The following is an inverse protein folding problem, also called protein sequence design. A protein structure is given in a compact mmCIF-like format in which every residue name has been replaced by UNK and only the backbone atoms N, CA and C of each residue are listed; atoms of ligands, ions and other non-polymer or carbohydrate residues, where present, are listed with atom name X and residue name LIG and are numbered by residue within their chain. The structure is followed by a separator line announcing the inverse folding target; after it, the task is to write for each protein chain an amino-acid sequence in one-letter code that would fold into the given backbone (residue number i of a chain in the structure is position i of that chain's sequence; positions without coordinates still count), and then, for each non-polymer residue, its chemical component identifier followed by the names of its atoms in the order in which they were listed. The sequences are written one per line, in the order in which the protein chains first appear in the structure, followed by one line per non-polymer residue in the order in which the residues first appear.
data_IF_154659350275
#
_entry.id   IF_154659350275
#
_cell.length_a   1.000
_cell.length_b   1.000
_cell.length_c   1.000
_cell.angle_alpha   90.00
_cell.angle_beta   90.00
_cell.angle_gamma   90.00
#
_symmetry.space_group_name_H-M   'P 1'
#
loop_
_entity.id
_entity.type
_entity.pdbx_description
1 polymer ?
#
# COMPACT_ATOMS: atom_id res chain seq x y z
N UNK A 1 -30.41 -45.47 -16.55
CA UNK A 1 -29.50 -44.48 -15.02
C UNK A 1 -28.65 -44.99 -14.56
N UNK A 2 -27.94 -45.55 -14.38
CA UNK A 2 -26.82 -46.40 -14.20
C UNK A 2 -26.39 -45.57 -12.90
N UNK A 3 -26.28 -46.17 -11.84
CA UNK A 3 -26.01 -46.04 -10.56
C UNK A 3 -24.48 -45.64 -10.41
N UNK A 4 -23.84 -44.84 -10.42
CA UNK A 4 -22.52 -44.57 -9.85
C UNK A 4 -22.18 -44.89 -8.04
N UNK A 5 -22.12 -45.85 -7.82
CA UNK A 5 -22.48 -46.18 -6.28
C UNK A 5 -20.65 -46.57 -6.11
N UNK A 6 -20.33 -44.91 -5.53
CA UNK A 6 -19.05 -44.92 -4.90
C UNK A 6 -18.90 -45.91 -4.21
N UNK A 7 -17.73 -46.52 -4.60
CA UNK A 7 -16.61 -47.37 -4.37
C UNK A 7 -16.09 -46.71 -2.47
N UNK A 8 -17.09 -46.40 -1.74
CA UNK A 8 -16.33 -45.87 -0.17
C UNK A 8 -15.42 -47.18 0.01
N UNK A 9 -14.22 -46.78 0.25
CA UNK A 9 -12.96 -48.01 0.38
C UNK A 9 -12.96 -48.81 1.79
N UNK A 10 -13.27 -49.78 1.18
CA UNK A 10 -13.50 -51.05 2.45
C UNK A 10 -12.05 -50.47 3.37
N UNK A 11 -12.80 -50.39 4.65
CA UNK A 11 -12.09 -49.82 5.92
C UNK A 11 -10.65 -50.40 6.31
N UNK A 12 -9.46 -49.56 5.74
CA UNK A 12 -7.98 -50.10 6.21
C UNK A 12 -6.77 -49.67 5.36
N UNK A 13 -7.20 -49.42 4.23
CA UNK A 13 -5.78 -48.86 3.32
C UNK A 13 -6.09 -47.45 2.83
N UNK A 14 -5.15 -46.70 2.81
CA UNK A 14 -5.22 -45.30 2.85
C UNK A 14 -4.71 -44.98 1.33
N UNK A 15 -5.84 -44.66 0.78
CA UNK A 15 -5.72 -44.08 -1.04
C UNK A 15 -4.29 -43.39 -1.28
N UNK A 16 -3.60 -43.87 -1.89
CA UNK A 16 -2.50 -43.46 -2.22
C UNK A 16 -2.71 -42.30 -3.27
N UNK A 17 -3.12 -41.13 -2.86
CA UNK A 17 -2.82 -40.29 -4.03
C UNK A 17 -1.45 -39.91 -4.68
N UNK A 18 -1.02 -40.07 -5.68
CA UNK A 18 0.23 -39.82 -6.26
C UNK A 18 0.42 -38.39 -7.17
N UNK A 19 1.35 -37.85 -7.54
CA UNK A 19 1.40 -36.36 -7.55
C UNK A 19 1.09 -36.32 -8.79
N UNK A 20 1.37 -37.50 -9.57
CA UNK A 20 0.82 -37.58 -10.88
C UNK A 20 -0.73 -37.74 -11.47
N UNK A 21 -1.45 -38.39 -10.64
CA UNK A 21 -2.77 -38.29 -10.80
C UNK A 21 -3.51 -37.02 -10.58
N UNK A 22 -2.77 -36.11 -9.70
CA UNK A 22 -3.48 -34.82 -9.70
C UNK A 22 -2.69 -33.79 -10.80
N UNK A 23 -2.25 -33.92 -11.23
CA UNK A 23 -1.34 -33.53 -12.42
C UNK A 23 -2.13 -33.75 -13.99
N UNK A 24 -2.57 -34.89 -14.17
CA UNK A 24 -3.35 -35.46 -15.18
C UNK A 24 -4.82 -34.89 -14.88
N UNK A 25 -5.51 -34.80 -13.66
CA UNK A 25 -6.67 -33.85 -13.45
C UNK A 25 -6.38 -32.08 -13.80
N UNK A 26 -5.75 -31.51 -13.26
CA UNK A 26 -5.30 -30.49 -13.31
C UNK A 26 -4.85 -30.28 -15.21
N UNK A 27 -3.87 -31.23 -16.15
CA UNK A 27 -4.07 -31.19 -17.55
C UNK A 27 -5.70 -30.48 -17.91
N UNK A 28 -6.55 -31.51 -17.35
CA UNK A 28 -7.79 -31.88 -18.23
C UNK A 28 -9.07 -30.45 -17.61
N UNK A 29 -8.39 -29.82 -17.11
CA UNK A 29 -8.96 -28.78 -16.29
C UNK A 29 -9.88 -28.56 -15.19
N UNK A 30 -9.72 -29.63 -14.90
CA UNK A 30 -10.55 -30.06 -13.46
C UNK A 30 -9.95 -28.99 -11.86
N UNK A 31 -11.23 -28.63 -11.70
CA UNK A 31 -11.05 -27.99 -10.10
C UNK A 31 -10.45 -28.69 -8.96
N UNK A 32 -9.29 -28.20 -8.44
CA UNK A 32 -9.19 -28.76 -7.27
C UNK A 32 -10.40 -29.35 -6.45
N UNK A 33 -11.44 -28.62 -6.09
CA UNK A 33 -12.47 -29.35 -5.47
C UNK A 33 -13.36 -30.34 -5.97
N UNK A 34 -13.34 -30.60 -7.79
CA UNK A 34 -13.67 -31.80 -8.01
C UNK A 34 -12.69 -32.62 -7.83
N UNK A 35 -11.38 -32.92 -8.11
CA UNK A 35 -10.20 -33.71 -8.33
C UNK A 35 -10.17 -34.12 -6.28
N UNK A 36 -10.50 -33.40 -5.26
CA UNK A 36 -10.59 -33.89 -3.85
C UNK A 36 -11.58 -34.71 -3.89
N UNK A 37 -13.05 -34.41 -4.33
CA UNK A 37 -14.26 -35.33 -4.63
C UNK A 37 -14.12 -36.59 -5.54
N UNK A 38 -13.06 -36.56 -6.37
CA UNK A 38 -12.95 -37.74 -7.18
C UNK A 38 -11.56 -38.60 -6.78
N UNK A 39 -10.41 -38.28 -6.39
CA UNK A 39 -9.69 -38.97 -5.33
C UNK A 39 -9.87 -39.28 -4.29
N UNK A 40 -11.31 -38.78 -3.49
CA UNK A 40 -11.50 -39.12 -1.63
C UNK A 40 -10.59 -38.67 -1.03
N UNK A 41 -9.91 -37.50 -1.12
CA UNK A 41 -8.61 -36.54 -0.13
C UNK A 41 -9.48 -35.63 -0.01
N UNK A 42 -9.25 -34.85 0.92
CA UNK A 42 -9.43 -33.71 1.87
C UNK A 42 -8.85 -32.32 0.41
N UNK A 43 -9.17 -30.98 0.49
CA UNK A 43 -8.94 -30.03 -0.27
C UNK A 43 -7.21 -29.58 0.10
N UNK A 44 -7.38 -29.69 0.86
CA UNK A 44 -5.57 -29.42 1.64
C UNK A 44 -4.92 -30.65 1.12
N UNK A 45 -4.67 -31.73 1.12
CA UNK A 45 -4.37 -32.61 0.58
C UNK A 45 -3.66 -32.27 -0.77
N UNK A 46 -5.30 -32.14 -1.94
CA UNK A 46 -4.89 -31.37 -3.06
C UNK A 46 -3.71 -30.52 -3.24
N UNK A 47 -4.45 -29.22 -2.45
CA UNK A 47 -3.08 -28.12 -2.46
C UNK A 47 -1.87 -28.32 -1.88
N UNK A 48 -1.17 -29.27 -1.38
CA UNK A 48 -0.05 -29.83 -0.85
C UNK A 48 0.67 -30.05 -1.92
N UNK A 49 -0.17 -31.06 -2.70
CA UNK A 49 0.22 -32.02 -3.70
C UNK A 49 0.55 -31.37 -4.82
N UNK A 50 -0.03 -30.42 -5.47
CA UNK A 50 -0.03 -29.20 -6.37
C UNK A 50 1.30 -28.45 -6.28
N UNK A 51 1.36 -27.94 -4.77
CA UNK A 51 2.37 -27.20 -4.35
C UNK A 51 3.80 -27.41 -4.86
N UNK A 52 3.52 -29.22 -4.57
CA UNK A 52 5.12 -30.00 -5.19
C UNK A 52 5.19 -30.12 -6.27
N UNK A 53 4.20 -30.09 -7.14
CA UNK A 53 4.11 -30.34 -8.75
C UNK A 53 4.94 -29.59 -9.60
N UNK A 54 6.02 -29.97 -10.46
CA UNK A 54 7.09 -29.36 -10.98
C UNK A 54 6.05 -28.66 -12.13
N UNK A 55 4.98 -29.18 -12.53
CA UNK A 55 3.83 -27.89 -13.00
C UNK A 55 3.78 -27.07 -12.29
N UNK A 56 3.73 -26.60 -11.27
CA UNK A 56 3.28 -25.03 -10.75
C UNK A 56 4.73 -24.68 -10.26
N UNK A 57 6.07 -25.18 -10.10
CA UNK A 57 6.61 -24.39 -10.02
C UNK A 57 7.32 -23.47 -11.96
N UNK A 58 7.40 -24.58 -12.62
CA UNK A 58 7.23 -23.95 -13.91
C UNK A 58 6.13 -22.71 -14.14
N UNK A 59 5.14 -22.93 -13.76
CA UNK A 59 4.10 -21.81 -13.59
C UNK A 59 4.54 -20.51 -12.73
N UNK A 60 4.63 -20.30 -11.50
CA UNK A 60 4.82 -19.94 -10.66
C UNK A 60 6.87 -18.55 -11.25
N UNK A 61 7.39 -19.60 -12.13
CA UNK A 61 8.92 -18.99 -12.54
C UNK A 61 8.40 -18.38 -13.77
N UNK A 62 7.48 -18.92 -14.65
CA UNK A 62 7.20 -17.87 -15.75
C UNK A 62 6.20 -16.73 -15.46
N UNK A 63 5.56 -16.78 -14.29
CA UNK A 63 4.66 -15.55 -13.52
C UNK A 63 5.67 -14.69 -13.07
N UNK A 64 6.65 -15.10 -12.38
CA UNK A 64 8.02 -13.98 -11.75
C UNK A 64 8.46 -13.53 -12.96
N UNK A 65 8.62 -14.22 -13.80
CA UNK A 65 9.53 -13.36 -15.24
C UNK A 65 8.93 -12.88 -16.03
N UNK A 66 7.71 -12.74 -15.98
CA UNK A 66 6.71 -12.23 -16.62
C UNK A 66 6.38 -10.26 -15.91
N UNK A 67 6.55 -11.00 -14.51
CA UNK A 67 6.25 -9.56 -14.00
C UNK A 67 7.54 -8.98 -13.40
N UNK A 68 8.76 -9.76 -13.19
CA UNK A 68 9.70 -8.82 -13.60
C UNK A 68 10.36 -7.67 -14.42
N UNK A 69 10.06 -8.50 -15.82
CA UNK A 69 9.63 -7.60 -17.09
C UNK A 69 8.87 -6.36 -16.87
N UNK A 70 7.56 -6.37 -16.61
CA UNK A 70 6.77 -5.46 -16.43
C UNK A 70 7.37 -4.49 -15.24
N UNK A 71 7.96 -4.51 -14.27
CA UNK A 71 8.77 -4.31 -13.08
C UNK A 71 9.88 -3.60 -13.64
N UNK A 72 10.59 -3.96 -14.83
CA UNK A 72 11.09 -3.67 -15.32
C UNK A 72 11.23 -2.07 -16.43
N UNK A 73 9.99 -2.27 -17.20
CA UNK A 73 9.24 -1.30 -17.92
C UNK A 73 8.48 -0.10 -17.38
N UNK A 74 8.88 -0.78 -15.87
CA UNK A 74 8.37 0.78 -15.33
C UNK A 74 6.99 0.44 -14.51
N UNK A 75 6.15 -0.17 -15.41
CA UNK A 75 4.88 -0.19 -14.53
C UNK A 75 4.43 -0.18 -13.01
N UNK A 76 3.25 0.44 -12.96
CA UNK A 76 2.60 0.80 -11.52
C UNK A 76 1.81 -0.89 -11.14
N UNK A 77 1.86 -1.18 -9.54
CA UNK A 77 1.12 -2.28 -9.24
C UNK A 77 -0.58 -2.43 -9.96
N UNK A 78 -1.00 -1.04 -10.32
CA UNK A 78 -2.38 -0.90 -11.15
C UNK A 78 -2.26 -1.17 -12.18
N UNK A 79 -1.53 -1.14 -12.85
CA UNK A 79 -1.13 -1.37 -14.14
C UNK A 79 -0.94 -3.16 -14.90
N UNK A 80 -0.26 -3.38 -13.63
CA UNK A 80 0.12 -4.76 -13.79
C UNK A 80 -0.88 -6.14 -13.45
N UNK A 81 -1.68 -5.07 -12.36
CA UNK A 81 -3.44 -5.72 -12.17
C UNK A 81 -4.17 -6.10 -13.17
N UNK A 82 -4.28 -4.67 -13.95
CA UNK A 82 -5.21 -5.22 -14.76
C UNK A 82 -4.77 -6.02 -16.14
N UNK A 83 -3.25 -5.95 -16.48
CA UNK A 83 -2.57 -6.72 -17.29
C UNK A 83 -3.01 -7.92 -17.03
N UNK A 84 -3.02 -8.67 -16.10
CA UNK A 84 -2.76 -9.98 -15.77
C UNK A 84 -4.02 -10.48 -14.95
N UNK A 85 -5.24 -9.55 -14.95
CA UNK A 85 -6.50 -9.69 -14.49
C UNK A 85 -6.84 -10.73 -12.72
N UNK A 86 -5.80 -9.45 -12.61
CA UNK A 86 -5.84 -10.10 -10.71
C UNK A 86 -5.98 -8.58 -9.90
N UNK A 87 -6.50 -8.83 -8.86
CA UNK A 87 -6.50 -8.00 -7.97
C UNK A 87 -5.38 -7.13 -7.20
N UNK A 88 -4.97 -5.86 -7.20
CA UNK A 88 -3.95 -5.06 -6.83
C UNK A 88 -2.89 -5.19 -5.81
N UNK A 89 -4.01 -6.27 -4.21
CA UNK A 89 -3.59 -6.50 -3.34
C UNK A 89 -2.86 -8.20 -4.11
N UNK A 90 -3.49 -8.46 -4.43
CA UNK A 90 -3.07 -10.18 -5.15
C UNK A 90 -1.28 -9.66 -5.46
N UNK A 91 -1.31 -9.25 -6.65
CA UNK A 91 -0.37 -8.13 -7.60
C UNK A 91 0.86 -7.88 -6.15
N UNK A 92 0.54 -7.10 -5.16
CA UNK A 92 1.40 -6.35 -4.60
C UNK A 92 2.47 -7.42 -3.32
N UNK A 93 1.03 -8.77 -2.98
CA UNK A 93 1.80 -9.71 -2.09
C UNK A 93 2.51 -10.69 -3.23
N UNK A 94 2.37 -10.88 -4.05
CA UNK A 94 3.34 -11.85 -5.66
C UNK A 94 4.81 -10.94 -5.67
N UNK A 95 4.36 -9.63 -5.60
CA UNK A 95 5.80 -8.77 -6.15
C UNK A 95 6.34 -8.81 -4.62
N UNK A 96 6.06 -8.62 -4.15
CA UNK A 96 6.90 -8.96 -2.21
C UNK A 96 7.54 -10.30 -2.31
N UNK A 97 6.43 -11.12 -2.11
CA UNK A 97 6.94 -13.00 -2.09
C UNK A 97 8.32 -13.09 -2.68
N UNK A 98 8.29 -12.07 -4.23
CA UNK A 98 9.34 -12.41 -5.20
C UNK A 98 10.64 -11.19 -4.96
N UNK A 99 10.64 -10.57 -3.80
CA UNK A 99 11.23 -9.90 -3.64
C UNK A 99 11.78 -8.36 -4.66
N UNK A 100 10.57 -8.48 -5.34
CA UNK A 100 10.49 -7.56 -6.28
C UNK A 100 10.08 -5.91 -5.36
N UNK A 101 10.48 -4.58 -5.35
CA UNK A 101 10.57 -3.76 -4.79
C UNK A 101 9.69 -2.89 -6.22
N UNK A 102 8.45 -2.88 -6.37
CA UNK A 102 7.39 -1.27 -6.66
C UNK A 102 7.91 -0.35 -5.74
N UNK A 103 8.38 0.63 -7.13
CA UNK A 103 8.13 1.98 -6.29
C UNK A 103 6.71 2.15 -5.84
N UNK A 104 5.68 2.43 -4.77
CA UNK A 104 4.47 2.90 -4.74
C UNK A 104 4.43 4.07 -5.78
N UNK A 105 3.59 3.77 -6.52
CA UNK A 105 3.33 5.29 -7.96
C UNK A 105 2.99 6.20 -7.19
N UNK A 106 3.71 7.32 -7.33
CA UNK A 106 3.76 8.48 -6.62
C UNK A 106 2.42 8.92 -7.00
N UNK A 107 1.24 8.79 -8.05
CA UNK A 107 0.27 8.60 -8.35
C UNK A 107 -0.64 8.14 -8.03
N UNK A 108 -0.78 6.62 -6.98
CA UNK A 108 -1.65 5.66 -6.59
C UNK A 108 -2.15 6.50 -5.39
N UNK A 109 -0.99 7.00 -4.52
CA UNK A 109 -1.26 7.70 -3.35
C UNK A 109 -1.60 9.21 -3.77
N UNK A 110 -1.05 9.79 -4.53
CA UNK A 110 -1.05 11.45 -4.31
C UNK A 110 -2.77 11.34 -5.18
N UNK A 111 -3.24 10.95 -5.86
CA UNK A 111 -4.39 11.03 -6.87
C UNK A 111 -5.34 10.87 -6.31
N UNK A 112 -5.58 9.79 -5.34
CA UNK A 112 -6.55 8.73 -4.65
C UNK A 112 -6.68 10.14 -3.31
N UNK A 113 -5.28 10.49 -2.54
CA UNK A 113 -5.58 11.26 -1.66
C UNK A 113 -6.27 12.58 -1.90
N UNK A 114 -5.87 12.95 -3.20
CA UNK A 114 -6.34 14.35 -3.82
C UNK A 114 -7.67 14.52 -3.81
N UNK A 115 -7.95 13.57 -4.43
CA UNK A 115 -9.39 13.08 -5.08
C UNK A 115 -10.65 12.56 -3.60
N UNK A 116 -9.94 11.92 -3.15
CA UNK A 116 -11.08 12.00 -2.01
C UNK A 116 -10.88 12.99 -0.42
N UNK A 117 -9.96 13.67 -0.31
CA UNK A 117 -9.12 14.47 0.50
C UNK A 117 -10.61 16.29 0.60
N UNK A 118 -11.17 16.52 -0.66
CA UNK A 118 -11.78 17.74 -0.19
C UNK A 118 -13.63 17.34 -0.35
N UNK A 119 -14.36 18.20 0.47
CA UNK A 119 -15.71 17.70 -0.21
C UNK A 119 -16.46 18.64 -1.06
N UNK A 120 -15.59 19.99 -1.57
CA UNK A 120 -16.09 20.63 -2.64
C UNK A 120 -14.73 20.86 -3.46
N UNK A 121 -15.34 20.84 -4.26
CA UNK A 121 -14.04 21.47 -5.80
C UNK A 121 -13.02 22.57 -4.90
N UNK A 122 -13.98 23.89 -4.79
CA UNK A 122 -13.74 25.07 -3.81
C UNK A 122 -12.79 24.64 -2.78
N UNK A 123 -12.34 23.42 -1.80
CA UNK A 123 -11.68 23.34 -0.68
C UNK A 123 -10.43 23.12 -1.76
N UNK A 124 -9.84 22.26 -2.28
CA UNK A 124 -8.51 22.81 -3.33
C UNK A 124 -8.06 24.00 -3.35
N UNK A 125 -8.54 25.00 -3.73
CA UNK A 125 -8.10 26.77 -3.54
C UNK A 125 -8.30 26.74 -2.53
N UNK A 126 -9.14 26.61 -1.58
CA UNK A 126 -8.68 27.11 -0.17
C UNK A 126 -7.49 26.54 0.76
N UNK A 127 -7.36 24.98 0.48
CA UNK A 127 -6.18 24.90 1.08
C UNK A 127 -4.74 24.87 0.39
N UNK A 128 -4.80 25.47 -1.03
CA UNK A 128 -3.63 25.96 -1.80
C UNK A 128 -3.37 27.54 -1.02
N UNK A 129 -4.26 28.19 -0.88
CA UNK A 129 -4.29 29.32 -0.16
C UNK A 129 -4.11 29.70 0.87
N UNK A 130 -4.59 28.96 1.91
CA UNK A 130 -3.83 28.42 3.31
C UNK A 130 -3.02 27.98 3.44
N UNK A 131 -1.85 27.03 2.59
CA UNK A 131 -0.51 26.82 2.34
C UNK A 131 0.35 27.92 2.05
N UNK A 132 0.05 28.68 0.77
CA UNK A 132 0.84 29.91 0.25
C UNK A 132 0.72 30.93 1.51
N UNK A 133 -0.29 30.90 2.41
CA UNK A 133 -0.39 32.03 3.27
C UNK A 133 0.14 31.58 4.41
N UNK A 134 0.65 30.20 4.90
CA UNK A 134 1.35 30.32 5.96
C UNK A 134 2.99 29.70 5.75
N UNK A 135 3.11 29.66 4.74
CA UNK A 135 4.43 29.33 3.85
C UNK A 135 5.22 30.80 4.13
N UNK A 136 4.50 31.68 3.23
CA UNK A 136 4.86 32.91 3.85
C UNK A 136 5.12 33.92 5.28
N UNK A 137 3.63 33.56 5.75
CA UNK A 137 4.10 33.83 7.18
C UNK A 137 5.45 33.12 7.87
N UNK A 138 6.15 31.72 7.93
CA UNK A 138 6.94 30.96 8.23
C UNK A 138 8.40 31.72 7.94
N UNK A 139 8.46 32.43 6.14
CA UNK A 139 9.56 32.56 5.72
C UNK A 139 9.89 34.43 6.21
N UNK A 140 8.77 34.92 6.49
CA UNK A 140 8.88 36.33 7.21
C UNK A 140 9.41 36.16 8.62
N UNK A 141 9.07 34.48 9.43
CA UNK A 141 9.93 35.06 10.70
C UNK A 141 11.49 34.24 10.60
N UNK A 142 12.19 34.33 9.10
CA UNK A 142 13.38 33.49 8.89
C UNK A 142 13.90 32.29 9.49
N UNK A 143 12.07 31.36 9.39
CA UNK A 143 12.46 30.09 9.64
C UNK A 143 12.41 29.44 8.12
N UNK A 144 13.26 28.75 7.80
CA UNK A 144 13.63 27.99 6.49
C UNK A 144 12.23 26.86 6.22
N UNK A 145 11.46 27.02 5.64
CA UNK A 145 10.85 25.83 5.64
C UNK A 145 10.35 25.29 3.94
N UNK A 146 10.38 23.76 3.77
CA UNK A 146 9.75 23.51 2.70
C UNK A 146 8.16 23.52 1.88
N UNK A 147 7.74 23.84 0.83
CA UNK A 147 6.53 24.72 1.12
C UNK A 147 5.80 23.08 1.23
N UNK A 148 6.22 21.80 0.62
CA UNK A 148 5.74 20.68 0.66
C UNK A 148 5.32 20.36 2.29
N UNK A 149 6.44 20.92 3.40
CA UNK A 149 5.95 20.39 4.36
C UNK A 149 5.01 21.00 4.86
N UNK A 150 5.07 22.29 4.78
CA UNK A 150 3.58 22.98 4.77
C UNK A 150 2.53 22.90 4.17
N UNK A 151 2.20 21.99 3.03
CA UNK A 151 1.33 21.38 2.36
C UNK A 151 0.76 20.23 3.22
N UNK A 152 1.44 19.39 3.76
CA UNK A 152 1.27 18.35 4.28
C UNK A 152 0.08 18.81 5.70
N UNK A 153 0.70 19.62 6.20
CA UNK A 153 0.66 20.10 7.38
C UNK A 153 -0.77 20.60 7.12
N UNK A 154 -1.19 21.44 6.70
CA UNK A 154 -2.28 22.33 6.07
C UNK A 154 -3.37 21.21 5.86
N UNK A 155 -2.93 20.03 4.82
CA UNK A 155 -3.74 18.94 4.54
C UNK A 155 -4.26 17.60 5.85
N UNK A 156 -3.64 17.94 6.58
CA UNK A 156 -4.11 17.42 7.59
C UNK A 156 -4.33 18.13 8.50
N UNK A 157 -4.35 19.21 8.76
CA UNK A 157 -5.14 19.93 9.67
C UNK A 157 -6.60 20.30 9.32
N UNK A 158 -6.81 20.28 7.71
CA UNK A 158 -8.12 20.01 6.72
C UNK A 158 -8.75 18.76 7.09
N UNK A 159 -8.13 17.83 7.06
CA UNK A 159 -8.77 16.24 7.50
C UNK A 159 -9.27 16.42 8.97
N UNK A 160 -8.52 16.76 9.90
CA UNK A 160 -8.77 16.93 11.24
C UNK A 160 -10.28 18.29 10.95
N UNK A 161 -10.26 18.80 10.91
CA UNK A 161 -11.20 20.21 10.68
C UNK A 161 -12.56 18.92 10.09
N UNK A 162 -12.29 18.67 9.10
CA UNK A 162 -13.98 18.11 8.52
C UNK A 162 -14.13 16.67 9.59
N UNK A 163 -13.40 15.87 9.84
CA UNK A 163 -13.42 14.99 10.53
C UNK A 163 -14.02 15.26 11.79
N UNK A 164 -13.90 16.76 12.62
CA UNK A 164 -14.46 17.02 13.61
C UNK A 164 -15.16 18.18 13.56
N UNK A 165 -15.89 18.79 12.49
CA UNK A 165 -16.82 19.59 11.73
C UNK A 165 -18.47 19.78 12.34
N UNK A 166 -18.87 20.04 13.06
CA UNK A 166 -20.51 20.18 13.94
C UNK A 166 -20.63 21.41 13.25
N UNK A 167 -21.58 21.11 12.63
CA UNK A 167 -22.59 22.08 12.13
C UNK A 167 -23.57 22.94 13.14
N UNK A 168 -24.11 22.34 14.23
CA UNK A 168 -24.97 22.38 14.99
C UNK A 168 -24.27 23.34 16.32
N UNK A 169 -23.02 23.75 15.46
CA UNK A 169 -22.32 24.77 17.24
C UNK A 169 -22.37 26.08 16.11
N UNK A 170 -22.55 26.42 14.46
CA UNK A 170 -22.84 27.87 14.00
C UNK A 170 -21.65 28.22 13.54
N UNK A 171 -20.90 27.71 14.02
CA UNK A 171 -18.98 28.05 13.12
C UNK A 171 -19.13 27.96 11.75
N UNK A 172 -18.99 28.88 11.08
CA UNK A 172 -18.60 28.36 9.33
C UNK A 172 -17.24 27.47 9.17
N UNK A 173 -17.41 26.72 8.38
CA UNK A 173 -16.58 25.79 8.22
C UNK A 173 -15.42 26.07 7.96
N UNK A 174 -14.99 27.41 6.96
CA UNK A 174 -13.94 28.15 6.67
C UNK A 174 -12.98 28.75 8.12
N UNK A 175 -13.84 29.53 9.22
CA UNK A 175 -13.52 29.96 10.53
C UNK A 175 -12.89 28.69 11.42
N UNK A 176 -13.86 27.53 11.46
CA UNK A 176 -12.57 25.89 12.02
C UNK A 176 -11.99 25.08 11.38
N UNK A 177 -11.85 25.67 10.25
CA UNK A 177 -10.52 25.06 9.23
C UNK A 177 -9.25 25.96 9.35
N UNK A 178 -9.35 27.12 9.40
CA UNK A 178 -8.35 28.08 9.74
C UNK A 178 -7.84 27.56 11.44
N UNK A 179 -8.59 27.55 12.45
CA UNK A 179 -8.25 27.56 13.80
C UNK A 179 -7.22 26.22 13.74
N UNK A 180 -8.26 25.13 13.02
CA UNK A 180 -7.39 23.72 13.05
C UNK A 180 -6.19 23.95 12.41
N UNK A 181 -6.02 24.37 11.40
CA UNK A 181 -4.89 24.67 10.23
C UNK A 181 -3.70 25.54 11.25
N UNK A 182 -3.80 26.59 12.07
CA UNK A 182 -3.30 27.33 12.50
C UNK A 182 -2.78 27.01 13.82
N UNK A 183 -3.49 26.25 14.63
CA UNK A 183 -3.24 24.86 15.49
C UNK A 183 -1.46 24.41 15.04
N UNK A 184 -1.88 23.51 13.97
CA UNK A 184 -0.96 22.76 13.37
C UNK A 184 0.34 23.16 12.66
N UNK A 185 -0.04 24.19 12.27
CA UNK A 185 0.85 25.25 11.97
C UNK A 185 2.02 26.00 12.66
N UNK A 186 1.72 25.95 13.74
CA UNK A 186 2.27 26.36 15.06
C UNK A 186 2.84 25.68 15.64
N UNK A 187 2.54 24.46 15.67
CA UNK A 187 3.41 23.17 16.16
C UNK A 187 4.85 22.94 15.15
N UNK A 188 4.33 23.08 13.98
CA UNK A 188 5.71 22.92 12.69
C UNK A 188 6.63 24.02 13.02
N UNK A 189 6.30 25.34 13.33
CA UNK A 189 6.96 26.09 13.76
C UNK A 189 7.97 25.90 14.59
N UNK A 190 7.15 25.32 15.97
CA UNK A 190 7.68 24.69 17.15
C UNK A 190 9.02 23.49 16.79
N UNK A 191 8.77 22.88 15.60
CA UNK A 191 9.99 21.76 15.40
C UNK A 191 10.68 22.40 14.75
N UNK A 192 10.58 23.23 13.91
CA UNK A 192 11.88 23.93 12.73
C UNK A 192 12.19 24.62 13.95
N UNK A 193 11.77 25.45 14.50
CA UNK A 193 12.76 26.23 15.44
C UNK A 193 13.59 25.54 16.27
N UNK A 194 13.19 24.50 17.00
CA UNK A 194 14.05 23.27 17.57
C UNK A 194 15.08 22.90 16.75
N UNK A 195 14.51 22.14 15.70
CA UNK A 195 15.85 21.31 14.62
C UNK A 195 16.81 22.84 14.68
N UNK A 196 16.58 23.73 14.39
CA UNK A 196 17.25 24.97 13.53
C UNK A 196 18.55 25.20 14.82
N UNK A 197 18.17 25.58 15.95
CA UNK A 197 18.79 25.59 17.28
C UNK A 197 19.74 24.31 17.61
N UNK A 198 19.25 23.24 17.42
CA UNK A 198 19.57 21.99 17.89
C UNK A 198 21.01 21.95 16.08
N UNK A 199 21.10 22.00 15.13
CA UNK A 199 22.26 22.44 14.22
C UNK A 199 22.76 23.05 14.58
N UNK A 200 22.71 24.53 15.21
CA UNK A 200 23.78 25.37 15.57
C UNK A 200 24.64 24.98 16.70
N UNK A 201 24.12 24.25 17.82
CA UNK A 201 24.26 23.79 19.46
C UNK A 201 25.45 22.63 19.07
N UNK A 202 25.27 21.72 17.80
CA UNK A 202 25.74 20.68 17.92
C UNK A 202 26.85 20.65 16.83
N UNK A 203 26.73 21.55 15.78
CA UNK A 203 27.61 22.10 14.70
C UNK A 203 29.34 22.61 15.11
N UNK A 204 29.01 23.33 16.26
CA UNK A 204 29.45 24.16 17.06
C UNK A 204 30.81 23.08 17.97
N UNK A 205 30.09 21.86 18.47
CA UNK A 205 30.80 21.30 19.36
C UNK A 205 32.06 20.06 18.23
N UNK A 206 31.73 20.00 16.73
CA UNK A 206 32.27 19.36 16.07
C UNK A 206 33.47 19.83 15.45
N UNK A 207 33.85 21.30 15.53
CA UNK A 207 34.91 22.22 15.02
C UNK A 207 35.46 22.44 16.83
N UNK A 208 35.53 22.54 17.60
CA UNK A 208 36.60 22.50 19.12
C UNK A 208 37.44 21.67 19.39
N UNK A 209 36.96 20.24 18.71
CA UNK A 209 38.03 19.18 19.27
C UNK A 209 39.07 19.04 18.94
N UNK A 210 39.74 19.64 17.76
CA UNK A 210 41.07 19.11 16.82
C UNK A 210 42.33 19.85 17.54
N UNK A 211 42.17 20.61 18.35
CA UNK A 211 43.45 21.64 18.71
C UNK A 211 43.92 21.24 19.98
N UNK A 212 44.76 20.23 20.55
CA UNK A 212 44.81 19.51 21.95
C UNK A 212 46.03 18.57 21.27
N UNK A 213 46.94 18.44 20.72
CA UNK A 213 48.08 17.56 20.43
C UNK A 213 49.09 18.96 20.91
#
# INVERSE_FOLDING_TARGET
MESMRSSFGKKGRPLVVTTQSVEELLAKGTSPKAMAKELGVSLATIYRRLERSPMQARNENAAKSMAAKMVSDGMGIPDIAARVEKSEVWVAQRLKKWGFRVRPDATSKKTRYEAMLFREPGDQELVLALTKRHTNALMRTGVEVDASDVSRTVLKGYRKAVDSFDEEKGIPFEGWLAVVVTSQIRDLRRKLVRNQYRKVLFDDNLHSGKNSV
#
